data_IF_949098993707
#
_entry.id   IF_949098993707
#
_cell.length_a   1.000
_cell.length_b   1.000
_cell.length_c   1.000
_cell.angle_alpha   90.00
_cell.angle_beta   90.00
_cell.angle_gamma   90.00
#
_symmetry.space_group_name_H-M   'P 1'
#
loop_
_entity.id
_entity.type
_entity.pdbx_description
1 polymer ?
#
# COMPACT_ATOMS: atom_id res chain seq x y z
N UNK A 1 2.72 7.62 -4.83
CA UNK A 1 2.89 6.74 -3.56
C UNK A 1 2.34 7.17 -2.85
N UNK A 2 2.08 8.76 -2.05
CA UNK A 2 1.06 9.13 -1.09
C UNK A 2 -0.32 8.62 -1.24
N UNK A 3 -0.91 8.55 -2.56
CA UNK A 3 -2.30 7.98 -3.04
C UNK A 3 -2.49 6.79 -2.48
N UNK A 4 -1.46 5.56 -2.49
CA UNK A 4 -1.26 4.45 -1.84
C UNK A 4 -1.94 4.24 -0.25
N UNK A 5 -0.84 5.59 0.49
CA UNK A 5 -0.96 5.38 1.78
C UNK A 5 -2.56 5.62 2.15
N UNK A 6 -2.91 6.76 1.40
CA UNK A 6 -4.36 6.85 1.88
C UNK A 6 -5.73 6.19 1.42
N UNK A 7 -5.56 5.88 0.44
CA UNK A 7 -6.58 5.00 -0.44
C UNK A 7 -6.33 3.91 0.65
N UNK A 8 -5.93 2.92 1.14
CA UNK A 8 -6.44 2.24 2.57
C UNK A 8 -6.95 2.60 3.96
N UNK A 9 -6.66 3.94 4.13
CA UNK A 9 -7.38 4.36 5.41
C UNK A 9 -9.08 4.43 4.52
N UNK A 10 -9.05 5.35 3.23
CA UNK A 10 -10.49 5.15 3.46
C UNK A 10 -11.05 4.14 3.43
N UNK A 11 -10.47 2.75 2.60
CA UNK A 11 -11.04 1.57 3.23
C UNK A 11 -11.49 1.15 4.34
N UNK A 12 -10.33 0.97 5.29
CA UNK A 12 -10.95 0.86 6.45
C UNK A 12 -11.72 1.92 7.11
N UNK A 13 -11.75 2.91 6.76
CA UNK A 13 -13.36 3.61 7.52
C UNK A 13 -14.61 3.75 6.70
N UNK A 14 -14.35 3.21 5.49
CA UNK A 14 -15.63 2.71 4.66
C UNK A 14 -16.13 1.27 4.85
N UNK A 15 -15.50 0.00 5.31
CA UNK A 15 -15.77 -1.14 6.08
C UNK A 15 -16.17 -0.98 7.26
N UNK A 16 -15.56 0.24 7.95
CA UNK A 16 -15.94 0.50 9.27
C UNK A 16 -17.21 1.16 9.09
N UNK A 17 -18.04 1.91 8.20
CA UNK A 17 -18.87 2.76 7.83
C UNK A 17 -20.32 1.64 7.98
N UNK A 18 -19.86 0.50 7.50
CA UNK A 18 -21.08 -0.80 7.39
C UNK A 18 -21.26 -1.38 8.29
N UNK A 19 -21.05 -0.96 9.41
CA UNK A 19 -21.14 -1.78 10.80
C UNK A 19 -22.14 -0.15 11.64
N UNK A 20 -22.35 0.51 11.27
CA UNK A 20 -22.99 1.70 11.18
C UNK A 20 -24.66 1.55 11.45
N UNK A 21 -25.70 1.71 12.13
CA UNK A 21 -27.10 1.82 11.75
C UNK A 21 -27.27 2.66 10.73
N UNK A 22 -28.80 2.22 9.80
CA UNK A 22 -28.84 3.55 8.69
C UNK A 22 -29.51 4.77 10.07
N UNK A 23 -29.65 5.82 9.10
CA UNK A 23 -29.17 6.59 7.70
C UNK A 23 -27.52 6.84 7.42
N UNK A 24 -27.17 6.54 8.93
CA UNK A 24 -25.70 7.03 8.88
C UNK A 24 -24.60 6.14 7.79
N UNK A 25 -24.69 4.94 7.85
CA UNK A 25 -24.29 3.98 6.72
C UNK A 25 -24.14 4.66 5.55
N UNK A 26 -25.67 5.11 4.86
CA UNK A 26 -25.76 5.04 3.65
C UNK A 26 -25.27 6.68 3.04
N UNK A 27 -25.17 7.13 3.65
CA UNK A 27 -24.32 8.12 3.75
C UNK A 27 -23.06 8.38 3.48
N UNK A 28 -22.63 7.75 4.76
CA UNK A 28 -20.69 7.16 4.81
C UNK A 28 -20.66 7.00 3.29
N UNK A 29 -21.58 5.53 3.04
CA UNK A 29 -20.57 4.51 1.94
C UNK A 29 -20.80 5.55 0.72
N UNK A 30 -21.54 6.53 -0.28
CA UNK A 30 -21.74 7.08 -0.94
C UNK A 30 -20.38 8.14 -1.06
N UNK A 31 -20.08 8.99 0.13
CA UNK A 31 -19.39 9.86 0.26
C UNK A 31 -17.41 9.04 -0.09
N UNK A 32 -17.67 7.89 0.71
CA UNK A 32 -16.72 7.14 0.63
C UNK A 32 -16.41 6.51 -0.83
N UNK A 33 -17.60 6.58 -1.25
CA UNK A 33 -16.95 5.85 -2.58
C UNK A 33 -16.91 6.86 -3.70
N UNK A 34 -17.29 8.08 -3.67
CA UNK A 34 -16.86 9.47 -4.00
C UNK A 34 -15.38 9.87 -3.55
N UNK A 35 -14.57 10.22 -2.50
CA UNK A 35 -13.61 10.46 -2.28
C UNK A 35 -12.35 8.86 -2.95
N UNK A 36 -13.11 7.77 -3.02
CA UNK A 36 -12.19 6.82 -3.17
C UNK A 36 -11.96 6.85 -4.83
N UNK A 37 -12.90 7.38 -5.28
CA UNK A 37 -13.15 7.06 -6.86
C UNK A 37 -12.30 8.01 -7.53
N UNK A 38 -12.41 9.79 -6.46
CA UNK A 38 -11.67 10.87 -7.19
C UNK A 38 -10.57 10.37 -6.65
N UNK A 39 -9.60 9.76 -5.23
CA UNK A 39 -8.12 9.84 -5.47
C UNK A 39 -7.68 9.03 -6.35
N UNK A 40 -8.29 7.71 -7.01
CA UNK A 40 -8.21 6.60 -7.78
C UNK A 40 -7.91 7.39 -9.21
N UNK A 41 -8.86 7.75 -9.84
CA UNK A 41 -8.59 7.98 -11.28
C UNK A 41 -8.22 9.27 -11.44
N UNK A 42 -8.13 10.49 -10.42
CA UNK A 42 -7.57 12.10 -10.44
C UNK A 42 -5.79 11.60 -10.49
N UNK A 43 -5.73 11.44 -9.31
CA UNK A 43 -4.25 11.41 -9.07
C UNK A 43 -3.39 10.00 -8.93
N UNK A 44 -4.00 8.63 -8.26
CA UNK A 44 -3.14 7.53 -8.16
C UNK A 44 -3.33 6.94 -9.39
N UNK A 45 -4.02 6.46 -10.47
CA UNK A 45 -3.92 6.30 -12.19
C UNK A 45 -3.03 7.08 -12.77
N UNK A 46 -3.03 8.22 -13.21
CA UNK A 46 -2.35 8.91 -13.92
C UNK A 46 -0.55 9.44 -13.42
N UNK A 47 -0.76 9.52 -11.94
CA UNK A 47 0.59 9.41 -11.35
C UNK A 47 1.15 8.30 -11.66
N UNK A 48 0.60 6.91 -11.37
CA UNK A 48 1.63 6.06 -11.86
C UNK A 48 2.02 5.99 -13.36
N UNK A 49 1.09 5.98 -14.40
CA UNK A 49 1.50 6.12 -15.62
C UNK A 49 2.44 7.16 -16.34
N UNK A 50 3.00 8.40 -15.28
CA UNK A 50 3.77 9.52 -15.60
C UNK A 50 5.65 8.70 -14.69
N UNK A 51 5.02 7.79 -13.32
CA UNK A 51 6.41 7.60 -13.09
C UNK A 51 6.09 6.59 -14.04
N UNK A 52 5.65 5.53 -14.62
CA UNK A 52 6.31 4.56 -15.21
C UNK A 52 6.98 4.95 -16.76
N UNK A 53 6.18 5.63 -16.94
CA UNK A 53 6.67 6.44 -18.64
C UNK A 53 8.22 7.05 -18.42
N UNK A 54 7.99 7.81 -17.43
CA UNK A 54 9.22 8.47 -16.83
C UNK A 54 10.68 7.61 -16.82
N UNK A 55 10.06 6.42 -15.94
CA UNK A 55 11.24 4.95 -15.21
C UNK A 55 11.99 4.66 -16.92
N UNK A 56 10.70 4.12 -17.82
CA UNK A 56 11.41 3.86 -19.11
C UNK A 56 12.12 4.80 -19.73
N UNK A 57 11.70 5.61 -20.23
CA UNK A 57 12.38 6.56 -21.13
C UNK A 57 13.90 7.49 -20.37
N UNK A 58 13.68 7.22 -18.56
CA UNK A 58 15.31 7.27 -18.01
C UNK A 58 15.98 6.16 -18.38
N UNK A 59 15.64 4.60 -18.47
CA UNK A 59 16.18 3.50 -18.98
C UNK A 59 16.69 3.65 -20.32
N UNK A 60 15.22 4.38 -21.63
CA UNK A 60 16.08 4.33 -23.06
C UNK A 60 17.14 5.65 -22.95
N UNK A 61 17.54 6.30 -22.01
CA UNK A 61 18.39 7.46 -21.99
C UNK A 61 19.76 6.56 -21.51
N UNK A 62 19.47 6.00 -20.30
CA UNK A 62 21.05 5.50 -20.00
C UNK A 62 21.12 3.61 -20.01
N UNK A 63 21.29 3.34 -21.12
CA UNK A 63 21.40 2.01 -21.31
C UNK A 63 22.09 1.08 -20.39
N UNK A 64 23.06 1.47 -20.11
CA UNK A 64 24.65 1.28 -19.23
C UNK A 64 24.11 0.56 -17.80
N UNK A 65 22.54 1.25 -17.27
CA UNK A 65 22.24 1.02 -16.14
C UNK A 65 21.51 -0.71 -16.24
N UNK A 66 21.16 -1.28 -17.00
CA UNK A 66 20.56 -2.44 -17.25
C UNK A 66 21.84 -3.52 -16.98
N UNK A 67 23.08 -3.09 -16.89
CA UNK A 67 24.27 -3.90 -16.73
C UNK A 67 24.36 -4.12 -14.86
N UNK A 68 23.93 -3.17 -14.07
CA UNK A 68 23.52 -2.97 -12.79
C UNK A 68 23.20 -3.70 -11.88
N UNK A 69 23.28 -4.97 -11.21
CA UNK A 69 22.31 -5.61 -10.51
C UNK A 69 21.44 -4.83 -9.31
N UNK A 70 21.25 -3.59 -8.76
CA UNK A 70 20.56 -2.88 -8.23
C UNK A 70 19.61 -2.39 -9.07
N UNK A 71 19.45 -2.22 -10.16
CA UNK A 71 18.23 -1.85 -11.18
C UNK A 71 17.37 -2.92 -11.20
N UNK A 72 17.70 -4.07 -11.52
CA UNK A 72 16.75 -5.51 -11.63
C UNK A 72 16.19 -5.57 -10.16
N UNK A 73 16.85 -5.16 -9.02
CA UNK A 73 16.54 -5.16 -8.17
C UNK A 73 14.88 -4.30 -7.59
N UNK A 74 15.60 -2.73 -8.16
CA UNK A 74 14.59 -1.75 -8.19
C UNK A 74 13.17 -1.93 -9.02
N UNK A 75 13.54 -2.81 -10.49
CA UNK A 75 12.38 -3.06 -10.75
C UNK A 75 11.50 -4.23 -10.46
N UNK A 76 12.16 -4.98 -9.78
CA UNK A 76 11.26 -5.99 -9.34
C UNK A 76 10.40 -5.54 -8.00
N UNK A 77 10.91 -4.48 -7.49
CA UNK A 77 9.77 -3.74 -6.21
C UNK A 77 9.64 -2.82 -7.09
N UNK A 78 9.16 -2.50 -7.90
CA UNK A 78 8.25 -1.55 -8.70
C UNK A 78 7.01 -2.43 -9.46
N UNK A 79 7.70 -3.46 -10.02
CA UNK A 79 6.44 -4.24 -10.60
C UNK A 79 5.80 -5.01 -9.32
N UNK A 80 6.12 -5.02 -7.97
CA UNK A 80 5.56 -5.44 -6.82
C UNK A 80 4.46 -4.23 -6.53
N UNK A 81 5.09 -3.20 -6.80
CA UNK A 81 4.07 -1.85 -6.45
C UNK A 81 2.88 -1.69 -7.51
N UNK A 82 3.24 -2.17 -8.87
CA UNK A 82 2.47 -1.64 -9.81
C UNK A 82 0.74 -3.27 -9.82
N UNK A 83 1.68 -4.27 -8.75
CA UNK A 83 0.66 -5.60 -8.85
C UNK A 83 0.14 -5.13 -7.21
N UNK A 84 0.49 -4.50 -6.67
CA UNK A 84 -0.30 -3.60 -5.43
C UNK A 84 -1.09 -2.65 -5.58
N UNK A 85 -0.61 -1.49 -6.83
CA UNK A 85 -1.58 -0.98 -7.22
C UNK A 85 -2.86 -1.20 -7.75
N UNK A 86 -3.17 -2.98 -8.59
CA UNK A 86 -3.90 -3.55 -9.35
C UNK A 86 -5.11 -4.13 -8.29
N UNK A 87 -4.26 -4.93 -7.12
CA UNK A 87 -4.93 -5.36 -6.56
C UNK A 87 -5.67 -4.69 -5.67
N UNK A 88 -5.23 -3.06 -5.51
CA UNK A 88 -6.49 -1.90 -4.71
C UNK A 88 -7.47 -1.06 -5.53
N UNK A 89 -6.85 -1.44 -6.64
CA UNK A 89 -8.43 -0.58 -7.72
C UNK A 89 -9.44 -1.79 -7.87
N UNK A 90 -9.06 -3.58 -8.12
CA UNK A 90 -10.20 -4.45 -7.23
C UNK A 90 -10.67 -3.89 -6.78
N UNK A 91 -9.81 -3.54 -5.04
CA UNK A 91 -10.71 -3.56 -4.13
C UNK A 91 -11.74 -2.28 -4.29
N UNK A 92 -11.67 -1.15 -4.82
CA UNK A 92 -12.32 -0.14 -4.90
C UNK A 92 -14.05 -0.55 -5.82
N UNK A 93 -13.72 -1.31 -7.12
CA UNK A 93 -14.68 -1.92 -7.57
C UNK A 93 -14.96 -2.99 -6.93
N UNK A 94 -14.84 -3.95 -6.16
CA UNK A 94 -15.71 -4.12 -4.94
C UNK A 94 -16.35 -3.61 -3.98
N UNK A 95 -15.85 -2.69 -3.27
CA UNK A 95 -16.50 -1.67 -2.71
C UNK A 95 -17.33 -0.98 -2.91
N UNK A 96 -17.05 -0.68 -4.48
CA UNK A 96 -18.62 -0.05 -5.03
C UNK A 96 -19.88 -0.83 -5.07
N UNK A 97 -19.57 -1.88 -5.44
CA UNK A 97 -20.82 -3.33 -5.44
C UNK A 97 -21.27 -3.59 -4.19
N UNK A 98 -20.94 -2.92 -3.32
CA UNK A 98 -20.97 -3.46 -2.17
C UNK A 98 -20.59 -4.64 -1.25
N UNK A 99 -19.73 -5.32 -1.56
CA UNK A 99 -18.64 -6.30 -1.51
C UNK A 99 -17.85 -5.94 -0.58
N UNK A 100 -17.95 -6.34 0.64
CA UNK A 100 -16.91 -5.76 1.70
C UNK A 100 -16.46 -7.50 2.28
N UNK A 101 -15.19 -7.49 1.22
CA UNK A 101 -14.55 -9.33 1.95
C UNK A 101 -13.22 -9.10 2.80
N UNK A 102 -12.96 -7.54 3.19
CA UNK A 102 -12.05 -7.51 3.82
C UNK A 102 -12.35 -6.94 5.60
N UNK A 103 -11.50 -7.18 6.44
CA UNK A 103 -12.43 -6.56 7.63
C UNK A 103 -11.43 -5.23 7.81
N UNK A 104 -11.80 -4.79 8.82
CA UNK A 104 -10.61 -3.49 9.22
C UNK A 104 -9.58 -3.84 9.68
N UNK A 105 -9.59 -5.08 10.38
CA UNK A 105 -8.23 -5.40 10.88
C UNK A 105 -7.10 -5.78 9.56
N UNK A 106 -7.51 -6.16 8.62
CA UNK A 106 -7.12 -6.93 7.14
C UNK A 106 -6.80 -5.94 6.51
N UNK A 107 -7.23 -4.91 5.97
CA UNK A 107 -7.12 -3.66 5.73
C UNK A 107 -5.81 -2.58 6.21
N UNK A 108 -5.83 -3.23 7.32
CA UNK A 108 -4.59 -2.10 8.37
C UNK A 108 -3.76 -3.03 8.62
N UNK A 109 -3.72 -3.72 8.34
CA UNK A 109 -2.27 -5.11 7.73
C UNK A 109 -1.93 -4.81 6.26
N UNK A 110 -2.61 -4.58 5.62
CA UNK A 110 -2.21 -3.94 4.11
C UNK A 110 -1.71 -3.05 4.24
N UNK A 111 -2.38 -1.86 4.51
CA UNK A 111 -1.45 -0.58 5.10
C UNK A 111 0.07 -0.88 5.54
N UNK A 112 0.51 -1.58 6.40
CA UNK A 112 1.54 -2.03 6.74
C UNK A 112 2.19 -2.20 5.48
N UNK A 113 1.96 -2.95 5.13
CA UNK A 113 2.63 -3.64 3.39
C UNK A 113 3.16 -2.88 2.32
N UNK A 114 2.08 -1.72 2.26
CA UNK A 114 2.88 -0.67 1.79
C UNK A 114 3.88 0.04 2.73
N UNK A 115 3.88 0.40 3.77
CA UNK A 115 5.04 1.17 4.52
C UNK A 115 6.19 0.52 4.30
N UNK A 116 6.08 -1.36 4.25
CA UNK A 116 7.54 -1.56 4.23
C UNK A 116 7.72 -1.52 2.47
N UNK A 117 7.13 -1.44 1.83
CA UNK A 117 7.27 -1.21 0.27
C UNK A 117 8.51 -0.08 0.36
N UNK A 118 7.71 1.32 1.14
CA UNK A 118 8.60 2.85 1.02
C UNK A 118 9.46 2.44 2.05
N UNK A 119 9.88 1.83 2.41
CA UNK A 119 11.24 1.99 3.22
C UNK A 119 12.00 0.92 2.48
N UNK A 120 11.66 -0.39 1.70
CA UNK A 120 13.00 -1.05 1.13
C UNK A 120 13.42 -0.22 -0.30
N UNK A 121 12.39 0.34 -0.88
CA UNK A 121 12.44 1.16 -1.79
C UNK A 121 13.49 2.31 -1.71
N UNK A 122 13.43 3.26 0.03
CA UNK A 122 14.41 4.34 0.02
C UNK A 122 15.32 3.51 0.34
N UNK A 123 15.63 2.79 0.82
CA UNK A 123 16.96 2.53 1.02
C UNK A 123 17.73 1.72 0.59
N UNK A 124 16.87 0.62 -0.49
CA UNK A 124 17.71 0.57 -1.70
C UNK A 124 18.62 1.37 -2.68
N UNK A 125 17.15 3.04 -2.71
CA UNK A 125 18.14 3.40 -3.30
C UNK A 125 19.34 4.74 -2.48
N UNK A 126 18.89 4.56 -1.34
CA UNK A 126 20.15 5.13 -0.86
C UNK A 126 21.71 4.45 -0.62
N UNK A 127 21.33 3.34 -0.13
CA UNK A 127 22.97 2.21 -0.14
C UNK A 127 23.16 1.80 -1.91
N UNK A 128 22.63 1.70 -2.53
CA UNK A 128 23.22 1.29 -3.83
C UNK A 128 23.70 0.14 -3.48
N UNK A 129 23.50 -0.88 -2.61
CA UNK A 129 24.49 -2.20 -2.65
C UNK A 129 23.88 -2.99 -1.62
N UNK A 130 23.71 -4.55 -2.48
CA UNK A 130 22.98 -5.13 -2.74
C UNK A 130 22.72 -5.89 -1.76
N UNK A 131 23.61 -6.42 -0.71
CA UNK A 131 23.17 -6.62 0.61
C UNK A 131 22.87 -6.44 2.00
N UNK A 132 23.02 -5.00 1.65
CA UNK A 132 22.67 -3.62 2.75
C UNK A 132 20.94 -3.76 3.05
N UNK A 133 20.34 -3.72 1.56
CA UNK A 133 18.88 -3.09 1.59
C UNK A 133 18.11 -4.79 2.33
N UNK A 134 18.85 -6.26 2.24
CA UNK A 134 18.09 -7.64 2.94
C UNK A 134 18.22 -6.94 4.35
N UNK A 135 19.50 -6.87 4.66
CA UNK A 135 19.19 -6.46 6.74
C UNK A 135 18.39 -5.92 6.76
N UNK A 136 17.81 -4.23 5.97
CA UNK A 136 17.29 -3.14 6.24
C UNK A 136 16.19 -3.83 5.76
N UNK A 137 15.48 -4.34 4.88
CA UNK A 137 14.20 -4.98 4.68
C UNK A 137 13.71 -5.74 6.22
N UNK A 138 14.85 -6.85 6.65
CA UNK A 138 14.65 -7.89 7.28
C UNK A 138 14.30 -7.58 8.40
N UNK A 139 15.14 -6.36 8.63
CA UNK A 139 15.21 -5.49 10.21
C UNK A 139 13.98 -4.84 10.30
N UNK A 140 13.01 -4.61 9.09
CA UNK A 140 12.03 -3.84 9.51
C UNK A 140 10.76 -4.62 9.18
N UNK A 141 10.67 -6.01 8.89
CA UNK A 141 9.65 -6.73 8.76
C UNK A 141 9.89 -7.31 10.15
N UNK A 142 10.80 -7.63 10.80
CA UNK A 142 10.91 -7.99 12.34
C UNK A 142 10.37 -6.93 12.62
N UNK A 143 11.03 -5.74 12.83
CA UNK A 143 10.20 -4.92 13.60
C UNK A 143 8.75 -5.00 13.37
N UNK A 144 8.16 -4.96 12.48
CA UNK A 144 6.95 -4.65 11.88
C UNK A 144 6.19 -5.59 12.77
N UNK A 145 6.59 -7.08 12.62
CA UNK A 145 6.35 -8.48 13.14
C UNK A 145 6.27 -7.92 14.74
N UNK A 146 6.92 -7.72 15.41
CA UNK A 146 7.45 -7.39 16.85
C UNK A 146 6.39 -6.06 17.46
N UNK A 147 5.87 -5.06 16.55
CA UNK A 147 4.68 -4.05 16.73
C UNK A 147 3.69 -5.13 16.83
N UNK A 148 3.50 -6.00 15.83
CA UNK A 148 2.07 -6.64 15.87
C UNK A 148 1.62 -7.10 16.42
N UNK A 149 2.51 -8.17 17.45
CA UNK A 149 2.77 -9.17 18.15
C UNK A 149 2.82 -8.69 19.61
N UNK A 150 3.20 -7.21 19.77
CA UNK A 150 3.00 -6.39 20.88
C UNK A 150 1.56 -5.60 21.26
N UNK A 151 0.98 -5.17 19.89
CA UNK A 151 -0.39 -4.95 20.37
C UNK A 151 -1.67 -5.84 19.73
N UNK A 152 -1.11 -7.59 19.76
CA UNK A 152 -2.10 -8.59 19.98
C UNK A 152 -1.70 -8.76 21.27
N UNK A 153 -0.69 -8.98 22.21
CA UNK A 153 -0.43 -8.87 23.43
C UNK A 153 -0.96 -7.76 24.68
N UNK A 154 -1.27 -6.86 24.42
CA UNK A 154 -1.80 -5.66 24.98
C UNK A 154 -3.26 -5.68 24.39
N UNK A 155 -3.68 -6.45 23.78
CA UNK A 155 -4.98 -6.39 23.20
C UNK A 155 -5.59 -7.58 24.03
N UNK A 156 -4.89 -8.78 24.44
CA UNK A 156 -5.23 -10.07 25.07
C UNK A 156 -5.04 -9.58 26.58
N UNK A 157 -4.46 -8.55 27.05
CA UNK A 157 -4.30 -8.38 28.52
C UNK A 157 -5.55 -7.28 28.96
N UNK A 158 -5.85 -6.39 28.22
CA UNK A 158 -6.75 -5.12 28.43
C UNK A 158 -8.39 -6.21 28.01
N UNK A 159 -8.45 -7.42 27.23
CA UNK A 159 -9.24 -8.01 27.58
C UNK A 159 -9.91 -8.99 28.73
N UNK A 160 -8.59 -9.71 29.01
CA UNK A 160 -8.87 -10.40 30.81
C UNK A 160 -8.92 -9.82 32.00
N UNK A 161 -9.05 -8.44 31.49
CA UNK A 161 -9.44 -7.38 32.84
C UNK A 161 -10.66 -6.96 32.78
#
# INVERSE_FOLDING_TARGET
MAGLFYIVRLFIYHTEAQDKPEPERTILSKQFEIMESRLWNVIAKPSMLITILAGCTMLYLTPAWLKMPWLHIKLAFVFGLVAYHHICESKIKQMRKGIFKWTSSQLRLWNELATIFLFAIVFLAVKKDALSWVFGVVGIVSLGVILMIAVKIYKRYREKK
#
